data_IF_300852272009
#
_entry.id   IF_300852272009
#
_cell.length_a   1.000
_cell.length_b   1.000
_cell.length_c   1.000
_cell.angle_alpha   90.00
_cell.angle_beta   90.00
_cell.angle_gamma   90.00
#
_symmetry.space_group_name_H-M   'P 1'
#
loop_
_entity.id
_entity.type
_entity.pdbx_description
1 polymer ?
#
# COMPACT_ATOMS: atom_id res chain seq x y z
N UNK A 1 31.13 15.38 23.36
CA UNK A 1 31.34 16.37 22.33
C UNK A 1 32.01 16.05 21.39
N UNK A 2 31.60 15.61 20.24
CA UNK A 2 31.92 15.55 18.91
C UNK A 2 32.99 16.45 17.89
N UNK A 3 33.87 16.16 18.03
CA UNK A 3 35.09 16.86 17.17
C UNK A 3 34.76 16.93 16.00
N UNK A 4 33.95 17.66 15.63
CA UNK A 4 34.03 17.64 13.74
C UNK A 4 34.90 18.15 13.25
N UNK A 5 35.46 17.81 12.73
CA UNK A 5 36.96 18.78 11.82
C UNK A 5 36.23 19.49 10.76
N UNK A 6 36.35 20.42 10.69
CA UNK A 6 36.03 21.24 10.08
C UNK A 6 37.35 21.08 8.74
N UNK A 7 36.96 21.41 7.73
CA UNK A 7 37.79 21.16 6.24
C UNK A 7 37.71 22.95 5.95
N UNK A 8 38.81 23.18 5.15
CA UNK A 8 39.10 24.54 4.47
C UNK A 8 38.83 24.48 3.03
N UNK A 9 38.27 25.17 2.49
CA UNK A 9 37.58 25.11 0.83
C UNK A 9 39.17 25.47 0.12
N UNK A 10 39.22 24.64 -0.93
CA UNK A 10 40.37 24.65 -1.77
C UNK A 10 40.72 25.97 -2.78
N UNK A 11 39.30 26.52 -3.15
CA UNK A 11 39.34 27.83 -3.51
C UNK A 11 39.41 29.00 -3.00
N UNK A 12 38.79 29.37 -1.93
CA UNK A 12 38.60 30.29 -0.69
C UNK A 12 39.04 30.18 0.39
N UNK A 13 39.98 28.78 0.85
CA UNK A 13 40.58 28.68 1.76
C UNK A 13 39.65 29.08 3.44
N UNK A 14 38.00 29.37 3.12
CA UNK A 14 37.52 29.24 4.38
C UNK A 14 37.17 28.18 5.26
N UNK A 15 36.78 28.07 6.12
CA UNK A 15 36.06 26.60 7.13
C UNK A 15 34.87 26.31 6.68
N UNK A 16 34.92 25.19 5.69
CA UNK A 16 33.36 24.28 4.88
C UNK A 16 33.22 23.22 5.81
N UNK A 17 32.18 22.78 6.21
CA UNK A 17 31.66 21.64 7.28
C UNK A 17 31.05 20.38 6.41
N UNK A 18 30.80 21.20 4.67
CA UNK A 18 30.23 20.44 4.06
C UNK A 18 31.12 19.93 2.52
N UNK A 19 30.44 19.40 1.77
CA UNK A 19 31.46 18.58 0.25
C UNK A 19 31.51 19.48 -0.40
N UNK A 20 30.44 20.56 -0.52
CA UNK A 20 30.25 22.22 -1.08
C UNK A 20 30.59 23.28 -0.64
N UNK A 21 31.60 23.92 -0.94
CA UNK A 21 31.39 25.19 -0.31
C UNK A 21 30.24 26.22 -0.25
N UNK A 22 29.83 26.62 0.58
CA UNK A 22 28.22 27.86 1.07
C UNK A 22 28.57 29.14 -0.32
N UNK A 23 30.10 29.53 -0.07
CA UNK A 23 30.61 30.91 -0.56
C UNK A 23 30.35 30.77 -2.08
N UNK A 24 31.22 29.50 -2.33
CA UNK A 24 32.07 29.39 -3.91
C UNK A 24 31.17 28.67 -4.75
N UNK A 25 30.22 27.68 -3.91
CA UNK A 25 29.33 26.73 -4.44
C UNK A 25 30.42 25.48 -5.03
N UNK A 26 31.63 25.63 -5.09
CA UNK A 26 32.54 24.52 -6.11
C UNK A 26 32.55 22.95 -4.98
N UNK A 27 33.01 22.52 -5.53
CA UNK A 27 32.96 21.09 -4.31
C UNK A 27 34.12 20.85 -3.91
N UNK A 28 34.33 21.20 -2.79
CA UNK A 28 35.24 20.85 -1.82
C UNK A 28 36.10 19.08 -2.42
N UNK A 29 36.90 18.79 -2.72
CA UNK A 29 37.33 17.25 -3.42
C UNK A 29 37.46 16.91 -1.81
N UNK A 30 37.19 15.60 -2.08
CA UNK A 30 37.33 14.70 -0.74
C UNK A 30 38.90 14.63 -0.58
N UNK A 31 39.06 14.59 0.57
CA UNK A 31 40.27 14.48 1.03
C UNK A 31 41.43 13.36 1.23
N UNK A 32 40.64 12.54 0.27
CA UNK A 32 41.29 11.28 0.24
C UNK A 32 40.50 10.83 -0.98
N UNK A 33 42.09 10.53 -2.41
CA UNK A 33 41.39 10.14 -3.10
C UNK A 33 40.54 8.49 -2.81
N UNK A 34 39.43 8.28 -3.69
CA UNK A 34 39.12 7.12 -3.86
C UNK A 34 39.33 6.15 -5.07
N UNK A 35 40.53 5.39 -4.72
CA UNK A 35 41.22 4.61 -5.58
C UNK A 35 40.01 3.51 -6.23
N UNK A 36 40.68 2.98 -6.94
CA UNK A 36 39.36 1.59 -7.70
C UNK A 36 39.71 0.66 -6.68
N UNK A 37 41.00 0.54 -6.19
CA UNK A 37 40.84 -0.79 -4.97
C UNK A 37 40.19 -0.76 -4.14
N UNK A 38 39.93 0.63 -3.42
CA UNK A 38 39.41 1.19 -2.26
C UNK A 38 37.98 1.07 -2.62
N UNK A 39 37.55 1.54 -3.59
CA UNK A 39 36.16 0.79 -4.55
C UNK A 39 35.40 -0.56 -4.36
N UNK A 40 36.65 -0.99 -5.24
CA UNK A 40 36.11 -2.43 -4.83
C UNK A 40 36.63 -3.54 -3.61
N UNK A 41 37.04 -2.88 -2.97
CA UNK A 41 36.83 -3.19 -1.61
C UNK A 41 35.58 -2.86 -0.58
N UNK A 42 35.18 -2.20 -0.62
CA UNK A 42 33.90 -1.47 -0.52
C UNK A 42 32.81 -2.56 -0.69
N UNK A 43 32.71 -2.51 -2.06
CA UNK A 43 31.43 -3.03 -3.31
C UNK A 43 31.58 -4.76 -2.85
N UNK A 44 33.07 -5.40 -2.67
CA UNK A 44 33.08 -6.63 -2.05
C UNK A 44 32.85 -6.67 -0.88
N UNK A 45 33.29 -5.92 0.07
CA UNK A 45 32.63 -6.32 1.38
C UNK A 45 30.75 -6.20 1.65
N UNK A 46 30.14 -5.38 0.80
CA UNK A 46 28.94 -5.01 0.56
C UNK A 46 28.03 -6.02 -0.12
N UNK A 47 28.63 -6.85 -0.96
CA UNK A 47 28.14 -7.68 -2.00
C UNK A 47 27.21 -9.13 -0.88
N UNK A 48 25.90 -9.12 -1.43
CA UNK A 48 25.05 -9.88 -0.77
C UNK A 48 25.02 -9.20 0.85
N UNK A 49 25.08 -8.53 1.11
CA UNK A 49 24.61 -8.01 2.50
C UNK A 49 23.39 -6.88 2.28
N UNK A 50 22.11 -7.87 3.09
CA UNK A 50 21.28 -7.02 2.81
C UNK A 50 21.86 -5.50 3.61
N UNK A 51 21.31 -3.78 3.35
CA UNK A 51 21.16 -3.03 4.30
C UNK A 51 20.00 -2.66 4.60
N UNK A 52 19.98 -3.30 5.93
CA UNK A 52 18.88 -3.28 6.86
C UNK A 52 18.44 -1.91 7.55
N UNK A 53 18.77 -1.10 7.35
CA UNK A 53 18.09 0.80 7.68
C UNK A 53 17.55 1.02 6.38
N UNK A 54 17.31 0.21 5.46
CA UNK A 54 17.04 0.78 3.89
C UNK A 54 15.52 -0.02 3.86
N UNK A 55 15.01 -0.53 4.36
CA UNK A 55 14.10 -1.73 4.46
C UNK A 55 12.55 -1.59 5.23
N UNK A 56 11.26 -1.78 4.29
CA UNK A 56 10.58 -1.60 4.87
C UNK A 56 10.04 -0.16 5.40
N UNK A 57 9.39 -0.06 6.89
CA UNK A 57 9.30 1.29 7.23
C UNK A 57 10.00 2.15 7.61
N UNK A 58 11.22 1.93 7.23
CA UNK A 58 12.52 2.98 8.03
C UNK A 58 12.82 3.67 6.35
N UNK A 59 12.46 3.31 5.13
CA UNK A 59 12.29 3.93 3.88
C UNK A 59 11.68 5.28 3.57
N UNK A 60 12.38 6.02 3.16
CA UNK A 60 11.26 7.55 2.66
C UNK A 60 9.96 7.23 1.39
N UNK A 61 10.65 6.37 0.58
CA UNK A 61 9.60 6.10 -0.47
C UNK A 61 8.94 4.70 -0.01
N UNK A 62 9.20 3.95 1.12
CA UNK A 62 8.24 2.88 1.59
C UNK A 62 6.59 3.46 1.30
N UNK A 63 5.77 3.41 0.50
CA UNK A 63 4.40 3.53 0.51
C UNK A 63 3.63 2.56 1.08
N UNK A 64 4.09 2.27 2.61
CA UNK A 64 3.28 1.44 2.96
C UNK A 64 3.46 -0.35 2.09
N UNK A 65 3.68 -1.34 2.82
CA UNK A 65 4.07 -2.57 2.17
C UNK A 65 2.89 -3.27 2.81
N UNK A 66 1.96 -3.58 2.09
CA UNK A 66 0.34 -4.36 2.09
C UNK A 66 1.12 -5.81 2.38
N UNK A 67 1.31 -6.56 3.06
CA UNK A 67 1.71 -7.58 3.00
C UNK A 67 0.47 -8.20 2.32
N UNK A 68 0.10 -8.30 1.21
CA UNK A 68 -0.67 -8.87 -0.02
C UNK A 68 0.07 -10.96 -0.08
N UNK A 69 0.86 -10.99 1.04
CA UNK A 69 1.04 -12.67 1.07
C UNK A 69 0.09 -13.12 1.53
N UNK A 70 -0.40 -13.98 0.32
CA UNK A 70 -1.68 -14.44 1.03
C UNK A 70 -0.96 -16.15 1.43
N UNK A 71 -0.24 -16.31 1.69
CA UNK A 71 0.98 -17.43 1.32
C UNK A 71 1.87 -17.66 0.43
N UNK A 72 3.12 -18.54 0.13
CA UNK A 72 3.52 -18.71 -1.31
C UNK A 72 2.43 -19.64 -1.81
N UNK A 73 2.44 -20.05 -2.86
CA UNK A 73 1.64 -20.10 -3.66
C UNK A 73 0.51 -20.16 -4.41
N UNK A 74 0.38 -18.93 -4.29
CA UNK A 74 -1.39 -18.56 -4.41
C UNK A 74 -1.71 -18.63 -6.40
N UNK A 75 -0.73 -18.68 -6.64
CA UNK A 75 -1.30 -18.58 -8.02
C UNK A 75 -1.33 -20.19 -8.89
N UNK A 76 -0.75 -21.16 -8.34
CA UNK A 76 -0.98 -22.29 -8.12
C UNK A 76 -2.28 -22.60 -7.91
N UNK A 77 -2.60 -22.34 -6.45
CA UNK A 77 -3.76 -23.14 -5.97
C UNK A 77 -4.45 -22.32 -6.82
N UNK A 78 -4.93 -21.09 -7.25
CA UNK A 78 -5.69 -20.10 -7.85
C UNK A 78 -6.11 -20.97 -8.86
N UNK A 79 -4.63 -21.58 -9.97
CA UNK A 79 -4.65 -21.99 -11.42
C UNK A 79 -5.67 -23.30 -11.06
N UNK A 80 -5.21 -24.12 -9.97
CA UNK A 80 -5.70 -25.65 -9.57
C UNK A 80 -7.52 -25.52 -9.47
N UNK A 81 -7.79 -24.12 -8.23
CA UNK A 81 -9.17 -23.58 -8.14
C UNK A 81 -9.86 -23.76 -9.21
N UNK A 82 -9.80 -22.83 -10.00
CA UNK A 82 -10.45 -22.51 -11.58
C UNK A 82 -10.66 -24.21 -12.15
N UNK A 83 -9.74 -24.58 -12.19
CA UNK A 83 -9.17 -26.34 -13.24
C UNK A 83 -9.99 -27.07 -12.40
N UNK A 84 -10.81 -27.58 -11.16
CA UNK A 84 -11.55 -27.98 -10.65
C UNK A 84 -12.50 -27.97 -10.53
N UNK A 85 -12.80 -26.30 -10.47
CA UNK A 85 -14.41 -25.95 -10.82
C UNK A 85 -14.98 -25.42 -12.51
N UNK A 86 -13.90 -26.54 -13.38
CA UNK A 86 -14.33 -26.35 -14.76
C UNK A 86 -14.58 -24.76 -14.96
N UNK A 87 -13.53 -23.77 -15.13
CA UNK A 87 -14.12 -22.59 -14.87
C UNK A 87 -15.06 -21.64 -14.99
N UNK A 88 -16.24 -22.30 -14.04
CA UNK A 88 -17.50 -22.03 -13.98
C UNK A 88 -17.66 -21.89 -12.64
N UNK A 89 -18.62 -20.15 -12.60
CA UNK A 89 -19.01 -19.92 -11.35
C UNK A 89 -19.85 -20.77 -10.13
N UNK A 90 -19.14 -21.39 -9.23
CA UNK A 90 -20.32 -22.00 -8.12
C UNK A 90 -21.24 -21.71 -7.96
N UNK A 91 -21.64 -20.57 -7.80
CA UNK A 91 -22.75 -19.80 -7.47
C UNK A 91 -23.94 -20.03 -8.42
N UNK A 92 -23.89 -19.97 -9.75
CA UNK A 92 -24.56 -19.53 -10.55
C UNK A 92 -24.58 -20.32 -12.13
N UNK A 93 -23.44 -21.00 -12.29
CA UNK A 93 -23.55 -21.80 -13.11
C UNK A 93 -22.32 -21.53 -14.88
N UNK A 94 -22.05 -19.83 -14.45
CA UNK A 94 -21.99 -18.89 -15.70
C UNK A 94 -20.48 -19.55 -15.91
N UNK A 95 -19.96 -19.82 -16.99
CA UNK A 95 -18.84 -20.02 -17.24
C UNK A 95 -17.96 -18.86 -18.08
N UNK A 96 -16.27 -18.74 -17.60
CA UNK A 96 -15.43 -18.04 -17.92
C UNK A 96 -15.91 -17.15 -19.98
N UNK A 97 -16.33 -18.02 -20.39
CA UNK A 97 -17.23 -17.75 -21.65
C UNK A 97 -17.93 -16.49 -21.72
N UNK A 98 -19.03 -16.39 -20.56
CA UNK A 98 -19.90 -15.93 -20.31
C UNK A 98 -19.65 -14.53 -19.45
N UNK A 99 -18.54 -14.59 -18.44
CA UNK A 99 -18.68 -13.90 -17.76
C UNK A 99 -16.90 -13.96 -17.06
N UNK A 100 -16.46 -12.53 -16.52
CA UNK A 100 -15.58 -13.09 -15.41
C UNK A 100 -15.16 -13.96 -14.09
N UNK A 101 -14.72 -14.83 -14.37
CA UNK A 101 -14.71 -15.56 -13.40
C UNK A 101 -13.40 -15.26 -12.03
N UNK A 102 -13.63 -15.51 -10.74
CA UNK A 102 -12.38 -14.66 -10.03
C UNK A 102 -12.45 -15.87 -8.73
N UNK A 103 -11.58 -16.09 -8.12
CA UNK A 103 -11.62 -17.17 -7.03
C UNK A 103 -12.15 -16.50 -5.77
N UNK A 104 -12.74 -17.17 -4.79
CA UNK A 104 -12.87 -16.29 -3.65
C UNK A 104 -12.54 -17.40 -2.51
N UNK A 105 -12.16 -16.42 -1.10
CA UNK A 105 -11.60 -16.52 0.13
C UNK A 105 -13.51 -17.00 0.42
N UNK A 106 -13.92 -18.13 0.93
CA UNK A 106 -15.22 -18.66 1.55
C UNK A 106 -14.98 -18.32 3.17
N UNK A 107 -14.00 -18.70 3.97
CA UNK A 107 -13.74 -17.73 5.25
C UNK A 107 -12.71 -17.01 4.98
N UNK A 108 -12.80 -15.86 5.00
CA UNK A 108 -12.07 -14.38 4.60
C UNK A 108 -10.60 -14.48 4.99
N UNK A 109 -9.77 -14.22 4.37
CA UNK A 109 -8.47 -13.93 4.96
C UNK A 109 -8.17 -13.49 6.08
N UNK A 110 -8.69 -12.04 6.28
CA UNK A 110 -9.03 -10.96 7.24
C UNK A 110 -9.40 -12.12 8.85
N UNK A 111 -10.01 -12.54 8.67
CA UNK A 111 -10.45 -13.83 9.59
C UNK A 111 -10.48 -14.79 10.18
N UNK A 112 -9.04 -14.80 9.75
CA UNK A 112 -7.93 -15.88 9.95
C UNK A 112 -8.67 -17.28 8.76
N UNK A 113 -9.02 -16.94 7.66
CA UNK A 113 -9.04 -17.76 6.16
C UNK A 113 -7.84 -18.53 6.29
N UNK A 114 -7.23 -19.65 5.34
CA UNK A 114 -6.26 -20.02 5.14
C UNK A 114 -6.56 -20.05 3.71
N UNK A 115 -5.28 -19.71 3.03
CA UNK A 115 -5.44 -19.81 1.55
C UNK A 115 -4.86 -21.22 0.91
N UNK A 116 -6.07 -22.53 1.18
CA UNK A 116 -5.54 -23.74 0.36
C UNK A 116 -6.88 -23.93 0.10
N UNK A 117 -6.97 -25.14 -1.05
CA UNK A 117 -7.69 -24.81 -2.22
C UNK A 117 -9.38 -25.16 -1.53
N UNK A 118 -9.33 -25.79 -0.15
CA UNK A 118 -10.92 -26.24 0.64
C UNK A 118 -11.29 -24.70 0.84
N UNK A 119 -11.16 -23.86 1.40
CA UNK A 119 -11.16 -22.58 1.50
C UNK A 119 -11.47 -21.49 0.57
N UNK A 120 -11.21 -22.24 -0.97
CA UNK A 120 -11.28 -21.36 -2.24
C UNK A 120 -11.86 -21.66 -3.24
N UNK A 121 -12.93 -20.91 -3.93
CA UNK A 121 -14.28 -21.03 -4.28
C UNK A 121 -14.40 -20.31 -5.86
N UNK A 122 -14.21 -20.49 -6.80
CA UNK A 122 -14.60 -20.07 -8.17
C UNK A 122 -16.00 -19.50 -8.14
N UNK A 123 -15.92 -17.97 -8.42
CA UNK A 123 -17.10 -18.02 -8.78
C UNK A 123 -17.27 -16.24 -9.66
N UNK A 124 -18.18 -15.79 -10.14
CA UNK A 124 -17.98 -14.57 -11.23
C UNK A 124 -17.85 -13.60 -10.00
N UNK A 125 -17.44 -12.34 -10.90
CA UNK A 125 -17.66 -10.97 -10.37
C UNK A 125 -18.87 -10.70 -9.99
N UNK A 126 -19.84 -10.91 -10.64
CA UNK A 126 -21.11 -9.99 -10.03
C UNK A 126 -21.46 -11.34 -7.93
N UNK A 127 -20.99 -12.62 -8.61
CA UNK A 127 -21.76 -13.18 -7.24
C UNK A 127 -20.65 -12.58 -6.47
N UNK A 128 -18.98 -12.15 -6.48
CA UNK A 128 -18.00 -12.42 -5.62
C UNK A 128 -18.47 -10.81 -4.63
N UNK A 129 -19.12 -10.09 -5.63
CA UNK A 129 -19.69 -8.75 -5.30
C UNK A 129 -20.48 -8.51 -4.11
N UNK A 130 -21.47 -9.67 -4.08
CA UNK A 130 -22.49 -10.26 -3.53
C UNK A 130 -21.87 -11.03 -2.03
N UNK A 131 -21.06 -11.72 -2.20
CA UNK A 131 -20.10 -12.22 -1.40
C UNK A 131 -19.61 -11.14 -0.23
N UNK A 132 -18.53 -10.07 -0.92
CA UNK A 132 -18.44 -9.07 -0.18
C UNK A 132 -19.77 -7.73 0.18
N UNK A 133 -20.09 -8.22 1.18
CA UNK A 133 -21.18 -7.46 1.65
C UNK A 133 -20.91 -5.51 1.23
N UNK A 134 -20.47 -4.94 0.20
CA UNK A 134 -20.77 -3.88 0.17
C UNK A 134 -21.75 -3.49 -0.55
N UNK A 135 -22.32 -4.98 -1.31
CA UNK A 135 -23.95 -4.43 -1.28
C UNK A 135 -25.05 -4.28 -0.06
N UNK A 136 -25.23 -2.90 0.15
CA UNK A 136 -26.32 -2.66 1.06
C UNK A 136 -26.31 -1.91 2.62
N UNK A 137 -24.70 -2.14 2.57
CA UNK A 137 -24.26 -1.29 3.84
C UNK A 137 -25.04 0.35 3.95
N UNK A 138 -26.63 0.66 4.25
CA UNK A 138 -26.49 2.22 3.92
C UNK A 138 -25.96 2.61 5.43
N UNK A 139 -25.67 3.34 4.78
CA UNK A 139 -24.03 4.34 5.71
C UNK A 139 -25.34 5.86 5.69
N UNK A 140 -25.80 5.33 7.02
CA UNK A 140 -27.11 6.53 7.43
C UNK A 140 -26.47 7.38 8.50
N UNK A 141 -26.80 8.68 7.69
CA UNK A 141 -26.04 9.96 8.18
C UNK A 141 -27.14 10.80 8.95
N UNK A 142 -27.01 11.88 10.01
CA UNK A 142 -28.13 12.86 10.10
C UNK A 142 -27.15 14.21 9.67
N UNK A 143 -27.83 15.02 9.04
CA UNK A 143 -27.40 16.21 8.62
C UNK A 143 -28.06 17.09 9.63
N UNK A 144 -26.29 18.02 10.62
CA UNK A 144 -26.27 19.02 11.60
C UNK A 144 -27.06 20.27 11.29
N UNK A 145 -27.23 20.51 10.10
CA UNK A 145 -28.00 21.51 10.06
C UNK A 145 -29.34 21.25 9.10
N UNK A 146 -30.11 20.43 8.67
CA UNK A 146 -31.14 20.30 8.67
C UNK A 146 -31.77 19.44 9.01
N UNK A 147 -31.12 18.41 9.88
CA UNK A 147 -31.62 17.47 10.49
C UNK A 147 -32.20 15.55 9.49
N UNK A 148 -32.11 16.16 8.77
CA UNK A 148 -32.29 14.79 7.43
C UNK A 148 -31.47 13.68 7.74
N UNK A 149 -31.78 12.52 7.64
CA UNK A 149 -31.26 11.38 7.40
C UNK A 149 -30.84 11.44 5.56
N UNK A 150 -30.02 10.87 5.41
CA UNK A 150 -29.28 10.24 3.92
C UNK A 150 -28.48 9.48 4.41
N UNK A 151 -28.45 8.57 2.74
CA UNK A 151 -27.49 7.93 2.73
C UNK A 151 -26.38 8.06 2.23
N UNK A 152 -25.06 8.12 2.55
CA UNK A 152 -23.88 8.80 2.43
C UNK A 152 -23.47 7.96 1.32
N UNK A 153 -23.07 6.98 1.48
CA UNK A 153 -22.75 5.46 0.36
C UNK A 153 -20.90 5.33 1.13
N UNK A 154 -20.64 5.87 2.14
CA UNK A 154 -19.25 5.80 2.74
C UNK A 154 -19.54 6.36 4.88
N UNK A 155 -18.75 5.11 4.99
CA UNK A 155 -18.33 4.97 6.31
C UNK A 155 -17.80 6.16 7.36
N UNK A 156 -17.08 7.32 6.85
CA UNK A 156 -16.06 7.74 7.40
C UNK A 156 -16.73 9.30 6.98
N UNK A 157 -17.26 9.94 5.92
CA UNK A 157 -18.15 11.34 5.43
C UNK A 157 -19.06 11.03 4.55
N UNK A 158 -20.35 12.68 4.96
CA UNK A 158 -20.97 12.82 3.91
C UNK A 158 -21.31 14.11 3.86
N UNK A 159 -21.32 14.49 2.67
CA UNK A 159 -22.56 15.71 2.32
C UNK A 159 -23.83 15.44 2.17
N UNK A 160 -24.42 16.60 2.78
CA UNK A 160 -26.12 16.39 2.64
C UNK A 160 -26.58 16.77 1.39
N UNK A 161 -27.05 16.55 0.59
CA UNK A 161 -27.63 16.97 -1.14
C UNK A 161 -28.41 17.94 -1.13
N UNK A 162 -29.05 18.27 -0.22
CA UNK A 162 -29.91 19.95 0.24
C UNK A 162 -28.94 20.92 -0.47
N UNK A 163 -29.27 22.08 -1.47
CA UNK A 163 -28.22 22.96 -1.84
C UNK A 163 -28.05 23.84 -0.40
N UNK A 164 -28.72 24.23 0.54
CA UNK A 164 -27.81 24.79 1.72
C UNK A 164 -27.79 24.34 2.81
N UNK A 165 -27.04 22.99 2.65
CA UNK A 165 -26.09 22.22 3.48
C UNK A 165 -24.68 21.46 2.52
N UNK A 166 -24.66 22.03 1.40
CA UNK A 166 -23.43 21.18 0.89
C UNK A 166 -22.12 22.08 1.19
N UNK A 167 -21.98 23.10 2.60
CA UNK A 167 -20.85 23.18 3.45
C UNK A 167 -19.97 21.67 3.84
N UNK A 168 -19.34 21.55 3.64
CA UNK A 168 -18.38 20.23 3.63
C UNK A 168 -18.51 19.90 5.29
N UNK A 169 -18.91 18.54 5.24
CA UNK A 169 -18.64 17.70 7.00
C UNK A 169 -19.91 18.15 7.72
N UNK A 170 -21.28 18.20 7.55
CA UNK A 170 -22.55 18.87 8.68
C UNK A 170 -22.89 16.86 8.42
N UNK A 171 -22.04 15.83 9.39
CA UNK A 171 -23.02 14.33 9.60
C UNK A 171 -22.54 14.39 11.07
N UNK A 172 -23.39 14.36 11.72
CA UNK A 172 -23.34 13.18 13.09
C UNK A 172 -23.45 12.06 13.14
N UNK A 173 -22.46 10.94 13.68
CA UNK A 173 -22.38 9.60 13.83
C UNK A 173 -23.01 8.80 12.99
N UNK A 174 -22.57 8.07 12.36
CA UNK A 174 -22.88 6.85 11.45
C UNK A 174 -23.51 5.75 12.48
N UNK A 175 -24.81 4.77 12.13
CA UNK A 175 -25.21 4.49 12.85
C UNK A 175 -25.41 2.69 11.74
N UNK A 176 -24.81 1.44 12.20
CA UNK A 176 -24.94 0.50 11.63
C UNK A 176 -26.03 -0.54 12.13
N UNK A 177 -27.27 -0.29 11.16
CA UNK A 177 -28.49 -1.22 11.89
C UNK A 177 -27.88 -3.11 11.24
#
# INVERSE_FOLDING_TARGET
MSNKKSNKCSDCGKLCWTKRCRDCWKRNPDKFERTEEHNRKISEAHKGKPKSWIQGSKHYNWKGGDTRWRGGGWESIHQQTKERDNYTCQKCGRTRNEIKICVHHIKRWQDGGATIPENLITICQSCHNKEHKFGNQRFIHNCKICGREYNSGSAMQGICKEPKCRTAYNTAKHYRW
#
